data_IF_144517551972
#
_entry.id   IF_144517551972
#
_cell.length_a   1.000
_cell.length_b   1.000
_cell.length_c   1.000
_cell.angle_alpha   90.00
_cell.angle_beta   90.00
_cell.angle_gamma   90.00
#
_symmetry.space_group_name_H-M   'P 1'
#
loop_
_entity.id
_entity.type
_entity.pdbx_description
1 polymer ?
#
# COMPACT_ATOMS: atom_id res chain seq x y z
N UNK A 1 -11.54 9.23 -2.26
CA UNK A 1 -12.53 7.98 -2.24
C UNK A 1 -11.86 6.70 -1.64
N UNK A 2 -12.66 6.54 -0.48
CA UNK A 2 -12.12 4.67 -0.09
C UNK A 2 -12.64 3.82 -0.29
N UNK A 3 -11.68 2.74 -0.71
CA UNK A 3 -12.30 1.73 -0.85
C UNK A 3 -12.97 0.81 0.12
N UNK A 4 -14.28 0.55 0.27
CA UNK A 4 -15.49 -0.04 1.30
C UNK A 4 -14.35 -1.11 1.24
N UNK A 5 -14.53 -1.95 2.56
CA UNK A 5 -13.91 -3.27 2.88
C UNK A 5 -14.48 -4.62 1.80
N UNK A 6 -13.63 -5.04 1.81
CA UNK A 6 -14.02 -6.63 0.75
C UNK A 6 -12.98 -7.07 -0.07
N UNK A 7 -13.01 -7.46 -1.37
CA UNK A 7 -11.62 -7.38 -2.08
C UNK A 7 -11.23 -6.46 -3.08
N UNK A 8 -9.77 -6.07 -2.12
CA UNK A 8 -9.48 -4.16 -2.66
C UNK A 8 -8.65 -4.44 -3.75
N UNK A 9 -8.04 -5.72 -4.18
CA UNK A 9 -7.50 -6.19 -5.35
C UNK A 9 -8.41 -5.89 -6.64
N UNK A 10 -10.07 -6.49 -6.30
CA UNK A 10 -10.77 -6.59 -7.72
C UNK A 10 -11.29 -4.78 -8.12
N UNK A 11 -11.28 -4.11 -7.06
CA UNK A 11 -11.93 -3.14 -6.71
C UNK A 11 -11.36 -1.81 -7.88
N UNK A 12 -9.89 -2.17 -7.24
CA UNK A 12 -8.59 -0.93 -7.59
C UNK A 12 -8.81 -1.57 -9.14
N UNK A 13 -8.65 -2.75 -9.69
CA UNK A 13 -8.73 -3.13 -10.98
C UNK A 13 -10.27 -2.63 -11.76
N UNK A 14 -10.98 -2.85 -10.90
CA UNK A 14 -12.60 -2.32 -11.38
C UNK A 14 -12.54 -0.33 -11.33
N UNK A 15 -11.84 0.00 -11.51
CA UNK A 15 -11.69 1.49 -10.99
C UNK A 15 -10.86 1.86 -12.21
N UNK A 16 -9.51 1.42 -12.06
CA UNK A 16 -8.84 1.59 -13.50
C UNK A 16 -9.58 0.75 -14.77
N UNK A 17 -10.01 0.19 -14.50
CA UNK A 17 -10.68 -0.26 -15.80
C UNK A 17 -12.03 0.26 -16.57
N UNK A 18 -12.97 0.83 -16.19
CA UNK A 18 -14.58 1.13 -15.56
C UNK A 18 -14.23 1.96 -17.01
N UNK A 19 -15.38 1.96 -18.11
CA UNK A 19 -16.04 1.95 -19.57
C UNK A 19 -16.07 3.90 -19.04
N UNK A 20 -16.80 4.40 -18.02
CA UNK A 20 -16.76 5.85 -17.95
C UNK A 20 -15.88 6.70 -17.30
N UNK A 21 -14.53 7.53 -17.24
CA UNK A 21 -14.05 8.01 -16.08
C UNK A 21 -13.13 7.25 -15.58
N UNK A 22 -12.24 6.31 -15.93
CA UNK A 22 -11.21 5.68 -15.49
C UNK A 22 -10.82 6.30 -14.45
N UNK A 23 -9.81 5.76 -13.64
CA UNK A 23 -9.35 6.35 -12.59
C UNK A 23 -7.85 5.33 -12.52
N UNK A 24 -6.62 5.75 -13.28
CA UNK A 24 -5.46 5.47 -12.84
C UNK A 24 -5.36 4.81 -11.85
N UNK A 25 -4.59 3.97 -12.06
CA UNK A 25 -3.62 3.48 -11.13
C UNK A 25 -2.35 4.18 -10.18
N UNK A 26 -1.81 4.88 -10.86
CA UNK A 26 -0.76 5.70 -10.78
C UNK A 26 -0.69 6.98 -10.11
N UNK A 27 -2.41 7.56 -10.17
CA UNK A 27 -3.36 8.19 -9.16
C UNK A 27 -4.11 7.82 -7.83
N UNK A 28 -3.74 7.06 -7.75
CA UNK A 28 -4.53 6.27 -6.60
C UNK A 28 -3.89 6.64 -5.00
N UNK A 29 -4.51 7.42 -4.32
CA UNK A 29 -3.74 7.41 -2.71
C UNK A 29 -2.81 5.94 -2.53
N UNK A 30 -1.82 6.28 -1.60
CA UNK A 30 -1.22 5.60 -1.05
C UNK A 30 -1.80 4.16 0.07
N UNK A 31 -2.81 4.88 0.39
CA UNK A 31 -3.74 4.15 1.39
C UNK A 31 -4.42 3.44 0.17
N UNK A 32 -4.90 3.13 -0.62
CA UNK A 32 -5.82 2.78 -1.29
C UNK A 32 -4.85 1.65 -2.62
N UNK A 33 -3.33 1.84 -2.68
CA UNK A 33 -2.60 1.38 -3.26
C UNK A 33 -1.97 -0.25 -2.12
N UNK A 34 -2.08 0.26 -1.03
CA UNK A 34 -1.92 -0.61 0.79
C UNK A 34 -2.71 -1.49 0.69
N UNK A 35 -4.16 -0.83 0.72
CA UNK A 35 -5.06 -1.71 1.04
C UNK A 35 -4.85 -2.63 0.16
N UNK A 36 -5.21 -2.21 -1.46
CA UNK A 36 -5.24 -3.64 -2.58
C UNK A 36 -4.12 -4.60 -2.40
N UNK A 37 -2.84 -4.12 -1.82
CA UNK A 37 -1.52 -4.82 -1.51
C UNK A 37 -2.09 -5.76 -0.70
N UNK A 38 -2.47 -4.90 0.86
CA UNK A 38 -2.31 -5.48 2.07
C UNK A 38 -3.36 -6.73 2.79
N UNK A 39 -4.38 -6.01 1.85
CA UNK A 39 -5.89 -6.59 2.35
C UNK A 39 -6.13 -5.78 3.75
N UNK A 40 -5.33 -5.16 4.32
CA UNK A 40 -5.90 -4.41 5.57
C UNK A 40 -6.28 -3.19 5.66
N UNK A 41 -7.57 -2.50 5.64
CA UNK A 41 -7.57 -1.19 5.80
C UNK A 41 -7.27 -0.76 6.83
N UNK A 42 -7.08 -1.22 7.92
CA UNK A 42 -6.55 -0.21 9.07
C UNK A 42 -5.38 -0.40 9.00
N UNK A 43 -4.17 -1.84 8.47
CA UNK A 43 -2.80 -1.62 7.91
C UNK A 43 -2.05 -0.64 6.92
N UNK A 44 -2.94 -0.58 5.93
CA UNK A 44 -2.86 0.57 4.88
C UNK A 44 -2.95 2.08 5.62
N UNK A 45 -4.27 2.16 5.93
CA UNK A 45 -4.22 3.52 6.81
C UNK A 45 -2.99 4.29 7.69
N UNK A 46 -2.64 3.30 8.32
CA UNK A 46 -1.59 3.41 9.52
C UNK A 46 -0.08 3.64 8.58
N UNK A 47 -0.09 2.98 7.42
CA UNK A 47 1.21 3.07 7.11
C UNK A 47 1.37 4.39 6.20
N UNK A 48 -0.26 4.43 5.61
CA UNK A 48 -0.03 5.75 4.47
C UNK A 48 0.09 6.87 5.70
N UNK A 49 -0.65 7.33 6.58
CA UNK A 49 -0.75 7.88 7.45
C UNK A 49 1.10 8.30 7.89
N UNK A 50 1.66 7.51 8.24
CA UNK A 50 3.45 7.71 9.11
C UNK A 50 4.10 7.70 7.87
N UNK A 51 3.84 7.77 6.89
CA UNK A 51 4.68 7.99 5.61
C UNK A 51 4.47 9.41 4.63
N UNK A 52 3.67 9.94 5.30
CA UNK A 52 2.50 11.57 4.94
C UNK A 52 2.16 10.54 3.00
N UNK A 53 1.24 10.15 3.16
CA UNK A 53 1.18 9.71 1.81
C UNK A 53 2.17 9.36 0.26
N UNK A 54 3.52 9.43 1.01
CA UNK A 54 4.62 9.18 -0.09
C UNK A 54 5.22 7.89 0.73
N UNK A 55 5.37 6.71 -0.11
CA UNK A 55 6.05 5.49 -0.04
C UNK A 55 7.81 5.99 0.32
N UNK A 56 8.38 7.03 -0.95
CA UNK A 56 9.51 7.16 -0.32
C UNK A 56 10.16 7.15 1.18
N UNK A 57 9.09 7.81 1.68
CA UNK A 57 9.63 8.29 3.14
C UNK A 57 9.98 6.99 4.15
N UNK A 58 9.59 5.92 3.67
CA UNK A 58 9.64 4.36 4.38
C UNK A 58 10.97 4.42 4.69
N UNK A 59 12.28 5.36 3.98
CA UNK A 59 13.71 5.26 3.99
C UNK A 59 14.13 5.18 5.13
N UNK A 60 14.65 4.64 6.06
CA UNK A 60 15.40 4.13 6.98
C UNK A 60 14.60 4.42 8.21
N UNK A 61 13.42 3.40 7.97
CA UNK A 61 12.42 2.18 9.02
C UNK A 61 13.03 1.07 8.73
N UNK A 62 13.01 0.43 9.66
CA UNK A 62 13.21 -0.99 10.25
C UNK A 62 11.62 -1.58 10.33
N UNK A 63 11.91 -2.88 10.45
CA UNK A 63 10.98 -3.54 10.58
C UNK A 63 9.79 -3.73 11.82
N UNK A 64 10.65 -3.46 12.87
CA UNK A 64 9.95 -3.06 14.28
C UNK A 64 9.53 -2.01 13.95
N UNK A 65 9.70 -0.93 13.29
CA UNK A 65 8.91 0.17 13.01
C UNK A 65 7.83 0.57 12.48
N UNK A 66 7.71 -0.16 11.63
CA UNK A 66 6.49 -0.91 10.90
C UNK A 66 5.42 -1.92 11.64
N UNK A 67 6.03 -2.65 12.61
CA UNK A 67 5.29 -3.21 13.62
C UNK A 67 4.74 -2.77 14.68
N UNK A 68 5.33 -1.62 15.07
CA UNK A 68 4.73 -0.57 16.08
C UNK A 68 3.25 0.26 15.51
N UNK A 69 3.02 0.33 14.09
CA UNK A 69 1.91 0.98 13.79
C UNK A 69 0.73 0.02 13.55
N UNK A 70 -0.58 0.65 14.19
CA UNK A 70 -1.71 -0.13 14.00
C UNK A 70 -2.04 -1.02 12.73
N UNK A 71 -2.72 -1.48 13.65
CA UNK A 71 -2.59 -3.43 12.33
C UNK A 71 -1.76 -3.55 11.50
N UNK A 72 -0.50 -3.11 12.42
CA UNK A 72 0.65 -4.04 11.34
C UNK A 72 1.22 -5.19 12.28
N UNK A 73 1.00 -6.29 11.23
CA UNK A 73 1.61 -7.36 12.19
C UNK A 73 2.54 -8.20 11.72
N UNK A 74 3.40 -8.83 11.47
CA UNK A 74 4.67 -9.65 11.18
C UNK A 74 4.42 -9.93 9.39
N UNK A 75 3.01 -10.37 8.71
CA UNK A 75 2.71 -11.08 7.84
C UNK A 75 2.20 -9.75 6.62
N UNK A 76 2.26 -8.09 7.49
CA UNK A 76 2.04 -7.31 6.82
C UNK A 76 3.58 -6.99 6.37
N UNK A 77 4.02 -6.45 7.76
CA UNK A 77 5.58 -5.95 7.64
C UNK A 77 6.42 -6.64 6.38
N UNK A 78 6.47 -7.86 6.97
CA UNK A 78 6.95 -8.99 5.78
C UNK A 78 6.91 -8.75 4.42
N UNK A 79 5.60 -8.47 3.95
CA UNK A 79 4.97 -8.20 2.41
C UNK A 79 5.81 -6.76 2.07
N UNK A 80 5.78 -5.87 2.88
CA UNK A 80 6.41 -4.48 2.71
C UNK A 80 7.87 -4.56 2.32
N UNK A 81 8.26 -4.94 3.16
CA UNK A 81 9.64 -5.03 3.13
C UNK A 81 9.90 -6.01 1.72
N UNK A 82 9.59 -6.95 1.06
CA UNK A 82 9.44 -7.62 0.44
C UNK A 82 9.08 -7.25 -1.11
N UNK A 83 8.44 -6.12 -1.22
CA UNK A 83 7.42 -5.23 -2.12
C UNK A 83 9.19 -4.59 -2.21
N UNK A 84 9.38 -3.71 -1.13
CA UNK A 84 10.86 -2.47 -1.04
C UNK A 84 11.81 -2.75 -1.78
N UNK A 85 12.04 -4.16 -1.32
CA UNK A 85 13.51 -5.27 -2.04
C UNK A 85 13.16 -5.68 -3.04
N UNK A 86 12.25 -5.94 -3.87
CA UNK A 86 12.06 -6.59 -5.41
C UNK A 86 11.97 -4.62 -5.92
N UNK A 87 11.42 -3.64 -5.41
CA UNK A 87 11.48 -2.03 -6.57
C UNK A 87 13.02 -1.72 -5.99
N UNK A 88 14.12 -2.06 -5.12
CA UNK A 88 15.17 -1.55 -5.20
C UNK A 88 16.24 -2.71 -6.11
N UNK A 89 15.72 -3.65 -6.65
CA UNK A 89 16.89 -4.83 -6.75
C UNK A 89 15.61 -4.15 -8.73
N UNK A 90 14.80 -3.62 -8.57
CA UNK A 90 14.44 -3.42 -10.33
C UNK A 90 14.90 -1.75 -10.74
N UNK A 91 15.10 -0.86 -9.60
CA UNK A 91 15.93 0.25 -9.78
C UNK A 91 17.61 0.28 -9.73
N UNK A 92 18.23 -0.53 -9.10
CA UNK A 92 19.41 -0.41 -8.70
C UNK A 92 19.99 -1.97 -9.83
N UNK A 93 19.81 -1.39 -11.32
CA UNK A 93 20.84 -2.16 -12.19
C UNK A 93 22.32 -1.75 -12.06
#
# INVERSE_FOLDING_TARGET
MELKKGRPGRRILALATRKRNPVPIESQPLENLLYALLGSPVAARSIAQALDGDIRNLHGWDIQDLMALPGVGEGVAGRLAALVELVRRLVKR
#
